data_IF_235469450390
#
_entry.id   IF_235469450390
#
_cell.length_a   1.000
_cell.length_b   1.000
_cell.length_c   1.000
_cell.angle_alpha   90.00
_cell.angle_beta   90.00
_cell.angle_gamma   90.00
#
_symmetry.space_group_name_H-M   'P 1'
#
loop_
_entity.id
_entity.type
_entity.pdbx_description
1 polymer ?
#
# COMPACT_ATOMS: atom_id res chain seq x y z
N UNK A 1 9.82 -20.25 -24.35
CA UNK A 1 9.87 -19.70 -24.85
C UNK A 1 9.44 -18.69 -24.74
N UNK A 2 8.75 -17.95 -25.02
CA UNK A 2 8.46 -16.72 -24.90
C UNK A 2 7.43 -16.15 -23.96
N UNK A 3 7.05 -17.32 -23.56
CA UNK A 3 6.56 -17.26 -22.37
C UNK A 3 6.90 -16.14 -21.87
N UNK A 4 8.44 -15.80 -21.44
CA UNK A 4 8.81 -15.19 -20.63
C UNK A 4 8.52 -13.91 -20.63
N UNK A 5 8.16 -13.62 -22.01
CA UNK A 5 8.04 -12.12 -22.49
C UNK A 5 6.71 -11.93 -22.27
N UNK A 6 6.33 -11.26 -21.40
CA UNK A 6 5.12 -10.41 -20.51
C UNK A 6 4.74 -8.90 -21.25
N UNK A 7 3.67 -8.82 -21.97
CA UNK A 7 3.94 -7.73 -22.42
C UNK A 7 3.63 -6.59 -21.20
N UNK A 8 4.34 -5.33 -21.98
CA UNK A 8 4.46 -4.51 -20.54
C UNK A 8 3.04 -4.04 -19.97
N UNK A 9 1.78 -4.32 -20.96
CA UNK A 9 0.63 -3.83 -20.42
C UNK A 9 -0.09 -4.96 -19.18
N UNK A 10 0.34 -5.76 -19.84
CA UNK A 10 -0.24 -6.91 -18.42
C UNK A 10 0.55 -7.10 -17.17
N UNK A 11 1.89 -6.65 -17.37
CA UNK A 11 2.51 -5.91 -15.83
C UNK A 11 2.15 -5.03 -15.17
N UNK A 12 1.74 -3.68 -15.89
CA UNK A 12 0.93 -2.32 -15.63
C UNK A 12 0.04 -2.53 -15.29
N UNK A 13 -0.96 -3.70 -15.53
CA UNK A 13 -2.32 -4.25 -14.79
C UNK A 13 -2.33 -4.85 -14.08
N UNK A 14 -1.41 -5.89 -14.06
CA UNK A 14 -1.09 -6.47 -12.36
C UNK A 14 -0.44 -5.54 -11.30
N UNK A 15 0.22 -4.73 -11.28
CA UNK A 15 0.93 -3.26 -10.27
C UNK A 15 -0.26 -2.77 -10.44
N UNK A 16 -0.79 -2.64 -10.98
CA UNK A 16 -1.70 -1.35 -10.84
C UNK A 16 -2.84 -2.10 -9.64
N UNK A 17 -3.01 -3.46 -10.59
CA UNK A 17 -4.60 -3.94 -9.07
C UNK A 17 -3.61 -4.12 -7.67
N UNK A 18 -2.21 -4.48 -7.28
CA UNK A 18 -1.83 -4.66 -6.46
C UNK A 18 -1.59 -2.81 -5.65
N UNK A 19 -1.23 -2.07 -6.51
CA UNK A 19 -1.59 -0.47 -5.98
C UNK A 19 -2.43 -0.09 -5.77
N UNK A 20 -3.51 -0.84 -6.10
CA UNK A 20 -5.11 -0.55 -5.71
C UNK A 20 -5.30 -1.34 -4.26
N UNK A 21 -4.95 -2.56 -4.47
CA UNK A 21 -5.56 -3.19 -3.12
C UNK A 21 -4.57 -2.86 -1.70
N UNK A 22 -3.26 -2.04 -1.79
CA UNK A 22 -2.76 -1.82 -0.94
C UNK A 22 -3.35 -0.23 -0.74
N UNK A 23 -3.97 0.42 -1.63
CA UNK A 23 -4.28 1.89 -1.42
C UNK A 23 -5.97 1.45 -0.50
N UNK A 24 -6.65 0.74 -0.69
CA UNK A 24 -7.33 0.07 -0.36
C UNK A 24 -7.41 -0.52 1.55
N UNK A 25 -5.71 -1.40 1.35
CA UNK A 25 -5.74 -1.37 2.75
C UNK A 25 -4.92 -0.19 3.59
N UNK A 26 -4.56 0.51 3.31
CA UNK A 26 -3.89 1.86 3.61
C UNK A 26 -5.16 2.67 4.30
N UNK A 27 -6.03 2.90 3.30
CA UNK A 27 -7.30 3.47 3.76
C UNK A 27 -8.23 2.56 5.16
N UNK A 28 -8.02 1.00 4.68
CA UNK A 28 -9.17 0.69 5.74
C UNK A 28 -8.02 0.85 7.32
N UNK A 29 -6.88 0.81 7.16
CA UNK A 29 -6.13 0.95 8.41
C UNK A 29 -6.26 2.40 9.31
N UNK A 30 -6.21 3.45 8.01
CA UNK A 30 -6.45 5.01 8.29
C UNK A 30 -7.90 5.19 9.20
N UNK A 31 -8.98 4.83 8.78
CA UNK A 31 -10.38 4.29 9.21
C UNK A 31 -10.40 3.57 10.72
N UNK A 32 -9.37 2.47 10.55
CA UNK A 32 -9.39 2.21 12.07
C UNK A 32 -8.45 2.72 13.41
N UNK A 33 -7.90 3.80 12.66
CA UNK A 33 -6.81 4.57 13.11
C UNK A 33 -7.65 5.89 13.91
N UNK A 34 -8.80 6.65 13.22
CA UNK A 34 -9.47 7.56 13.34
C UNK A 34 -10.39 7.05 14.31
N UNK A 35 -10.74 5.86 13.89
CA UNK A 35 -11.64 5.40 15.17
C UNK A 35 -11.89 5.57 16.70
N UNK A 36 -9.96 4.37 16.90
CA UNK A 36 -9.32 4.20 18.13
C UNK A 36 -8.90 5.80 18.13
N UNK A 37 -8.43 6.53 18.12
CA UNK A 37 -7.90 7.47 18.54
C UNK A 37 -9.54 8.76 18.62
N UNK A 38 -10.25 8.65 18.30
CA UNK A 38 -11.61 9.23 18.53
C UNK A 38 -12.32 8.15 19.92
N UNK A 39 -11.73 7.29 20.46
CA UNK A 39 -12.33 6.72 21.77
C UNK A 39 -11.49 7.34 23.03
N UNK A 40 -12.64 8.43 24.08
CA UNK A 40 -12.12 8.69 25.11
C UNK A 40 -11.46 8.25 25.94
N UNK A 41 -12.00 6.67 25.89
CA UNK A 41 -10.70 6.06 27.09
C UNK A 41 -9.87 5.24 26.58
N UNK A 42 -8.86 5.47 26.37
CA UNK A 42 -7.34 5.10 26.16
C UNK A 42 -6.81 4.67 26.57
N UNK A 43 -6.51 2.99 26.88
CA UNK A 43 -5.28 2.46 27.56
C UNK A 43 -4.34 2.04 27.07
N UNK A 44 -3.51 1.43 27.85
CA UNK A 44 -2.40 0.18 26.90
C UNK A 44 -2.65 -0.66 25.65
N UNK A 45 -3.85 -0.88 26.13
CA UNK A 45 -4.14 -2.16 24.27
C UNK A 45 -4.12 -0.64 23.54
N UNK A 46 -5.49 0.23 23.71
CA UNK A 46 -5.33 1.06 22.52
C UNK A 46 -4.10 1.46 22.09
N UNK A 47 -3.14 2.03 22.82
CA UNK A 47 -2.16 2.36 22.30
C UNK A 47 -0.93 1.47 21.96
N UNK A 48 -0.80 0.46 21.84
CA UNK A 48 -0.17 -0.79 21.34
C UNK A 48 -1.04 -0.93 20.36
N UNK A 49 -2.19 -1.49 19.66
CA UNK A 49 -3.18 -1.01 18.52
C UNK A 49 -3.08 0.01 17.59
N UNK A 50 -2.48 1.57 18.38
CA UNK A 50 -2.10 2.31 17.74
C UNK A 50 -0.95 2.45 16.81
N UNK A 51 -0.14 1.86 18.01
CA UNK A 51 1.48 1.34 17.20
C UNK A 51 1.72 0.03 16.37
N UNK A 52 0.92 -0.37 16.39
CA UNK A 52 0.41 -1.82 15.02
C UNK A 52 -0.10 -1.17 13.58
N UNK A 53 -1.22 -0.36 14.01
CA UNK A 53 -2.00 0.31 13.05
C UNK A 53 -0.79 1.19 12.04
N UNK A 54 -0.59 2.15 12.65
CA UNK A 54 0.75 3.12 12.15
C UNK A 54 1.78 2.39 11.42
N UNK A 55 2.27 1.21 11.98
CA UNK A 55 3.43 0.63 11.27
C UNK A 55 2.89 -0.35 10.46
N UNK A 56 1.69 -0.72 10.01
CA UNK A 56 0.71 -1.14 8.99
C UNK A 56 0.78 -0.03 7.97
N UNK A 57 0.37 0.83 8.26
CA UNK A 57 0.04 2.25 7.33
C UNK A 57 1.72 2.51 6.59
N UNK A 58 1.71 2.43 7.19
CA UNK A 58 2.99 3.34 6.61
C UNK A 58 3.95 1.88 6.11
N UNK A 59 3.79 0.83 6.15
CA UNK A 59 4.08 -0.23 5.25
C UNK A 59 3.73 -0.10 3.71
N UNK A 60 1.90 0.05 4.36
CA UNK A 60 1.86 -0.15 3.08
C UNK A 60 1.87 0.88 2.07
N UNK A 61 2.27 2.56 2.77
CA UNK A 61 2.75 3.62 2.12
C UNK A 61 3.57 3.18 0.96
N UNK A 62 5.23 2.66 2.08
CA UNK A 62 6.36 2.14 1.29
C UNK A 62 5.72 1.47 0.27
N UNK A 63 5.22 0.40 0.05
CA UNK A 63 4.88 -0.55 -0.94
C UNK A 63 4.59 0.44 -2.07
N UNK A 64 3.33 1.21 -1.87
CA UNK A 64 3.27 1.60 -2.77
C UNK A 64 3.87 2.85 -3.56
N UNK A 65 4.74 3.14 -2.82
CA UNK A 65 5.81 4.57 -3.34
C UNK A 65 6.59 3.17 -4.26
N UNK A 66 7.29 2.07 -3.47
CA UNK A 66 7.97 1.23 -4.29
C UNK A 66 7.21 1.06 -5.57
N UNK A 67 5.83 0.57 -6.15
CA UNK A 67 5.30 0.48 -6.52
C UNK A 67 5.19 1.18 -8.02
N UNK A 68 4.79 3.12 -7.53
CA UNK A 68 5.08 3.86 -8.21
C UNK A 68 6.20 4.01 -8.73
N UNK A 69 7.51 3.97 -8.07
CA UNK A 69 8.92 4.04 -8.83
C UNK A 69 9.13 3.58 -9.54
N UNK A 70 8.59 2.10 -9.55
CA UNK A 70 8.66 1.09 -10.87
C UNK A 70 8.02 1.38 -11.73
N UNK A 71 6.87 1.61 -11.75
CA UNK A 71 6.06 2.16 -12.96
C UNK A 71 7.26 3.79 -13.22
N UNK A 72 7.02 4.56 -12.75
CA UNK A 72 7.87 5.58 -13.39
C UNK A 72 9.42 5.33 -14.02
N UNK A 73 9.65 4.30 -13.28
CA UNK A 73 11.08 3.73 -14.21
C UNK A 73 11.03 3.45 -15.11
N UNK A 74 9.82 2.07 -15.13
CA UNK A 74 9.25 1.56 -16.63
C UNK A 74 9.13 2.26 -17.86
N UNK A 75 8.32 3.69 -17.50
CA UNK A 75 7.96 4.35 -18.59
C UNK A 75 9.28 5.41 -19.05
N UNK A 76 10.56 5.88 -18.29
CA UNK A 76 11.07 6.38 -18.11
C UNK A 76 12.26 5.29 -19.55
N UNK A 77 12.05 4.12 -19.30
CA UNK A 77 13.02 3.60 -20.05
C UNK A 77 11.89 3.13 -21.60
N UNK A 78 10.90 3.08 -21.27
CA UNK A 78 10.48 2.37 -22.50
C UNK A 78 10.23 3.89 -23.86
N UNK A 79 11.21 4.77 -23.68
CA UNK A 79 10.98 5.79 -24.46
C UNK A 79 12.66 5.20 -25.58
#
# INVERSE_FOLDING_TARGET
MATLARNPRDILLDTDAEYQRLAEQHAKYEAELKKLTSDPYLNSEHLLEEIKLKKMKLHCKDEMERIAASIRRASAHST
#
